data_IF_969243106032
#
_entry.id   IF_969243106032
#
_cell.length_a   1.000
_cell.length_b   1.000
_cell.length_c   1.000
_cell.angle_alpha   90.00
_cell.angle_beta   90.00
_cell.angle_gamma   90.00
#
_symmetry.space_group_name_H-M   'P 1'
#
loop_
_entity.id
_entity.type
_entity.pdbx_description
1 polymer ?
#
# COMPACT_ATOMS: atom_id res chain seq x y z
N UNK A 1 -3.00 -13.68 3.39
CA UNK A 1 -3.14 -12.74 2.47
C UNK A 1 -3.60 -13.74 1.49
N UNK A 2 -2.98 -15.08 1.40
CA UNK A 2 -3.29 -16.16 0.51
C UNK A 2 -4.63 -16.78 0.85
N UNK A 3 -4.67 -17.01 2.09
CA UNK A 3 -5.88 -17.52 2.95
C UNK A 3 -7.00 -17.02 2.88
N UNK A 4 -6.74 -15.36 2.86
CA UNK A 4 -8.25 -14.64 2.04
C UNK A 4 -8.37 -14.81 0.64
N UNK A 5 -7.25 -15.03 -0.14
CA UNK A 5 -7.88 -14.81 -1.34
C UNK A 5 -8.36 -15.84 -1.94
N UNK A 6 -7.83 -17.17 -1.41
CA UNK A 6 -8.32 -18.57 -1.73
C UNK A 6 -10.16 -18.55 -1.02
N UNK A 7 -10.47 -17.82 -0.17
CA UNK A 7 -11.52 -17.91 0.58
C UNK A 7 -12.68 -16.90 -0.75
N UNK A 8 -11.95 -16.11 -0.82
CA UNK A 8 -12.94 -14.93 -1.88
C UNK A 8 -12.54 -14.64 -3.70
N UNK A 9 -12.05 -16.13 -3.96
CA UNK A 9 -10.98 -16.16 -5.51
C UNK A 9 -12.22 -15.20 -6.48
N UNK A 10 -13.22 -14.57 -6.31
CA UNK A 10 -13.90 -13.76 -7.17
C UNK A 10 -14.01 -12.28 -7.07
N UNK A 11 -13.60 -11.78 -5.61
CA UNK A 11 -13.58 -11.00 -4.75
C UNK A 11 -11.93 -10.07 -5.08
N UNK A 12 -12.28 -8.69 -5.13
CA UNK A 12 -10.91 -7.89 -5.08
C UNK A 12 -10.45 -7.93 -3.95
N UNK A 13 -8.86 -8.25 -3.75
CA UNK A 13 -8.81 -7.91 -2.32
C UNK A 13 -7.50 -6.97 -1.72
N UNK A 14 -8.28 -6.18 -1.25
CA UNK A 14 -6.99 -4.88 -0.83
C UNK A 14 -6.34 -4.64 0.47
N UNK A 15 -5.33 -4.62 0.53
CA UNK A 15 -4.43 -4.21 1.83
C UNK A 15 -4.75 -2.78 2.03
N UNK A 16 -5.40 -2.20 3.67
CA UNK A 16 -5.74 -1.15 3.82
C UNK A 16 -4.63 -0.83 5.08
N UNK A 17 -3.57 -1.27 5.55
CA UNK A 17 -2.47 -1.36 6.60
C UNK A 17 -1.63 -2.02 6.22
N UNK A 18 -0.22 -1.20 7.00
CA UNK A 18 0.94 -1.75 6.99
C UNK A 18 1.49 -1.60 5.45
N UNK A 19 1.34 -0.89 4.74
CA UNK A 19 2.00 -0.44 2.86
C UNK A 19 2.56 0.42 3.50
N UNK A 20 4.18 0.33 3.17
CA UNK A 20 5.52 1.55 3.24
C UNK A 20 5.74 1.23 1.72
N UNK A 21 6.60 2.22 1.34
CA UNK A 21 7.46 2.19 -0.16
C UNK A 21 8.31 0.51 -0.19
N UNK A 22 9.20 0.86 1.05
CA UNK A 22 9.97 -0.95 0.97
C UNK A 22 8.67 -2.33 0.72
N UNK A 23 7.59 -1.88 1.38
CA UNK A 23 6.92 -3.07 1.58
C UNK A 23 5.79 -3.12 0.01
N UNK A 24 5.69 -1.91 -0.61
CA UNK A 24 4.43 -1.96 -1.59
C UNK A 24 4.39 -3.36 -2.55
N UNK A 25 5.42 -3.86 -3.33
CA UNK A 25 5.94 -4.27 -4.53
C UNK A 25 5.65 -5.18 -3.71
N UNK A 26 5.63 -6.16 -2.93
CA UNK A 26 5.72 -7.01 -2.30
C UNK A 26 4.28 -8.06 -1.69
N UNK A 27 3.76 -6.93 -1.38
CA UNK A 27 1.98 -6.59 -1.15
C UNK A 27 1.74 -6.81 -2.09
N UNK A 28 1.85 -6.03 -3.35
CA UNK A 28 0.99 -5.87 -4.54
C UNK A 28 0.79 -7.07 -5.46
N UNK A 29 2.41 -7.73 -5.04
CA UNK A 29 2.13 -9.03 -6.13
C UNK A 29 1.07 -10.18 -5.09
N UNK A 30 0.78 -9.89 -4.20
CA UNK A 30 -0.34 -10.93 -3.41
C UNK A 30 -1.72 -10.33 -3.22
N UNK A 31 -2.34 -8.99 -3.53
CA UNK A 31 -3.95 -8.28 -3.51
C UNK A 31 -3.99 -7.18 -4.79
N UNK A 32 -5.32 -7.21 -4.90
CA UNK A 32 -5.91 -6.56 -6.00
C UNK A 32 -5.37 -4.90 -6.29
N UNK A 33 -4.32 -4.70 -4.85
CA UNK A 33 -4.33 -3.00 -4.58
C UNK A 33 -4.68 -2.44 -3.17
N UNK A 34 -3.65 -1.58 -2.94
CA UNK A 34 -3.27 -0.94 -1.24
C UNK A 34 -4.03 0.28 -1.47
N UNK A 35 -4.56 0.56 -0.08
CA UNK A 35 -5.19 1.65 0.74
C UNK A 35 -4.12 2.39 1.51
N UNK A 36 -3.50 3.51 1.37
CA UNK A 36 -2.27 4.05 2.19
C UNK A 36 -2.77 5.03 2.28
N UNK A 37 -2.41 5.27 3.74
CA UNK A 37 -2.38 6.85 4.60
C UNK A 37 -1.00 6.85 5.08
N UNK A 38 -0.86 6.80 6.36
CA UNK A 38 -0.36 7.04 7.75
C UNK A 38 1.07 7.06 6.59
N UNK A 39 1.98 6.12 6.02
CA UNK A 39 3.35 6.20 5.55
C UNK A 39 3.27 7.41 4.15
N UNK A 40 2.40 7.95 3.82
CA UNK A 40 2.80 8.96 3.07
C UNK A 40 2.32 10.45 3.85
N UNK A 41 2.17 10.62 5.08
CA UNK A 41 2.03 11.36 6.51
C UNK A 41 3.49 12.15 6.44
N UNK A 42 3.25 13.45 6.59
CA UNK A 42 4.87 13.87 7.26
C UNK A 42 4.81 13.22 8.41
N UNK A 43 6.29 12.83 8.77
CA UNK A 43 6.64 12.21 9.96
C UNK A 43 5.78 10.63 10.50
N UNK A 44 4.88 10.60 9.68
CA UNK A 44 4.23 9.36 10.06
C UNK A 44 2.83 9.69 10.96
N UNK A 45 2.81 11.02 11.30
CA UNK A 45 1.69 11.46 11.59
C UNK A 45 0.25 11.93 11.30
N UNK A 46 -0.70 11.27 11.21
CA UNK A 46 -2.33 11.66 11.21
C UNK A 46 -2.85 12.61 11.06
N UNK A 47 -2.58 13.75 11.61
CA UNK A 47 -2.63 14.84 12.12
C UNK A 47 -2.01 15.95 10.57
N UNK A 48 -0.31 15.90 10.22
CA UNK A 48 -0.15 16.33 9.46
C UNK A 48 -0.09 16.12 8.08
N UNK A 49 0.04 17.20 6.88
CA UNK A 49 -0.36 17.13 5.42
C UNK A 49 0.17 15.52 5.04
N UNK A 50 -0.17 15.18 3.78
CA UNK A 50 0.46 14.13 3.19
C UNK A 50 1.69 14.70 2.21
N UNK A 51 2.86 14.08 2.25
CA UNK A 51 3.93 14.87 1.68
C UNK A 51 4.39 14.61 0.58
N UNK A 52 3.83 15.62 -0.85
CA UNK A 52 4.43 15.22 -1.81
C UNK A 52 5.62 13.73 -2.36
N UNK A 53 6.74 14.07 -1.36
CA UNK A 53 7.80 13.59 -1.81
C UNK A 53 7.58 11.98 -1.57
N UNK A 54 7.08 11.16 -0.63
CA UNK A 54 6.88 10.44 0.08
C UNK A 54 5.43 9.65 -0.34
N UNK A 55 4.57 10.35 -1.13
CA UNK A 55 3.79 9.71 -2.10
C UNK A 55 4.15 9.47 -3.86
N UNK A 56 5.30 10.37 -4.02
CA UNK A 56 5.99 10.11 -5.15
C UNK A 56 6.70 8.96 -5.17
N UNK A 57 7.80 8.30 -4.17
CA UNK A 57 8.42 7.80 -3.71
C UNK A 57 7.80 6.37 -3.43
N UNK A 58 6.48 6.60 -2.94
CA UNK A 58 5.59 5.24 -2.64
C UNK A 58 5.26 4.92 -4.05
N UNK A 59 4.63 5.75 -4.75
CA UNK A 59 4.01 5.17 -6.16
C UNK A 59 5.69 4.77 -7.12
N UNK A 60 6.48 5.00 -7.03
CA UNK A 60 7.95 4.58 -7.81
C UNK A 60 7.95 3.03 -7.29
N UNK A 61 8.07 3.31 -5.69
CA UNK A 61 8.15 1.74 -5.27
C UNK A 61 7.03 0.80 -5.79
N UNK A 62 6.08 0.87 -5.90
CA UNK A 62 4.75 0.51 -6.32
C UNK A 62 4.47 -0.02 -7.62
N UNK A 63 5.06 0.82 -9.14
CA UNK A 63 4.67 1.21 -9.91
C UNK A 63 5.68 0.53 -11.05
N UNK A 64 7.30 0.68 -10.24
CA UNK A 64 7.88 0.48 -11.39
C UNK A 64 8.38 -0.86 -11.18
N UNK A 65 8.42 -1.42 -12.22
CA UNK A 65 9.05 -2.88 -12.07
C UNK A 65 8.58 -4.28 -13.30
#
# INVERSE_FOLDING_TARGET
LDRVREAVPDRPVFVGSGATAESARLLLARCSGLIVGTSLKEDGDVAKPVSAERATAFARAALQG
#
